data_IF_471923588622
#
_entry.id   IF_471923588622
#
_cell.length_a   1.000
_cell.length_b   1.000
_cell.length_c   1.000
_cell.angle_alpha   90.00
_cell.angle_beta   90.00
_cell.angle_gamma   90.00
#
_symmetry.space_group_name_H-M   'P 1'
#
loop_
_entity.id
_entity.type
_entity.pdbx_description
1 polymer ?
#
# COMPACT_ATOMS: atom_id res chain seq x y z
N UNK A 1 -10.35 4.47 -3.34
CA UNK A 1 -11.53 3.35 -3.71
C UNK A 1 -12.54 3.99 -4.31
N UNK A 2 -12.96 3.44 -5.84
CA UNK A 2 -13.67 3.89 -6.69
C UNK A 2 -14.82 2.64 -6.59
N UNK A 3 -14.35 1.41 -6.91
CA UNK A 3 -15.70 0.80 -6.81
C UNK A 3 -15.65 -0.61 -5.96
N UNK A 4 -16.42 -1.28 -5.55
CA UNK A 4 -16.20 -2.79 -5.23
C UNK A 4 -17.14 -3.65 -6.38
N UNK A 5 -16.49 -4.11 -7.32
CA UNK A 5 -16.28 -5.04 -7.95
C UNK A 5 -16.48 -6.29 -7.14
N UNK A 6 -16.77 -7.82 -8.05
CA UNK A 6 -16.95 -8.89 -7.96
C UNK A 6 -15.87 -10.14 -8.57
N UNK A 7 -15.07 -10.63 -8.10
CA UNK A 7 -14.43 -11.68 -8.68
C UNK A 7 -15.54 -12.95 -9.06
N UNK A 8 -15.08 -12.94 -10.80
CA UNK A 8 -16.09 -14.17 -11.35
C UNK A 8 -15.52 -15.53 -11.62
N UNK A 9 -13.73 -15.24 -11.90
CA UNK A 9 -12.67 -16.16 -11.59
C UNK A 9 -10.95 -15.73 -11.65
N UNK A 10 -10.43 -16.83 -10.98
CA UNK A 10 -9.04 -16.83 -11.39
C UNK A 10 -8.14 -18.34 -11.69
N UNK A 11 -8.56 -18.47 -12.74
CA UNK A 11 -8.00 -19.73 -13.68
C UNK A 11 -6.71 -19.58 -14.30
N UNK A 12 -5.64 -20.24 -13.83
CA UNK A 12 -4.54 -20.71 -15.00
C UNK A 12 -3.94 -19.44 -15.43
N UNK A 13 -3.84 -18.41 -13.60
CA UNK A 13 -3.54 -16.86 -14.00
C UNK A 13 -4.15 -16.13 -14.55
N UNK A 14 -5.00 -16.36 -14.73
CA UNK A 14 -6.23 -15.09 -15.76
C UNK A 14 -7.35 -15.04 -14.72
N UNK A 15 -7.45 -13.39 -14.51
CA UNK A 15 -8.15 -12.72 -13.10
C UNK A 15 -9.29 -12.50 -14.45
N UNK A 16 -10.49 -12.62 -13.89
CA UNK A 16 -11.96 -11.74 -14.45
C UNK A 16 -12.59 -11.25 -13.65
N UNK A 17 -13.13 -9.97 -12.83
CA UNK A 17 -13.71 -9.36 -12.35
C UNK A 17 -14.72 -8.48 -13.19
N UNK A 18 -16.27 -8.47 -12.44
CA UNK A 18 -17.29 -8.07 -13.17
C UNK A 18 -17.19 -6.29 -12.16
N UNK A 19 -17.60 -5.69 -12.89
CA UNK A 19 -16.95 -3.67 -12.75
C UNK A 19 -17.90 -3.33 -13.69
N UNK A 20 -18.25 -2.00 -13.07
CA UNK A 20 -18.60 -0.74 -14.37
C UNK A 20 -18.34 0.44 -14.15
N UNK A 21 -17.67 0.92 -13.14
CA UNK A 21 -17.16 2.65 -12.75
C UNK A 21 -15.96 2.27 -13.01
N UNK A 22 -14.85 1.40 -12.99
CA UNK A 22 -13.84 1.67 -13.48
C UNK A 22 -13.51 1.11 -14.95
N UNK A 23 -14.31 0.94 -15.58
CA UNK A 23 -14.42 0.79 -16.74
C UNK A 23 -14.99 1.67 -17.78
N UNK A 24 -15.53 2.95 -17.28
CA UNK A 24 -15.92 4.05 -17.97
C UNK A 24 -14.86 4.79 -19.11
N UNK A 25 -13.96 4.43 -19.01
CA UNK A 25 -12.47 4.66 -19.72
C UNK A 25 -11.48 4.16 -20.22
N UNK A 26 -11.45 3.01 -19.46
CA UNK A 26 -10.72 1.84 -19.51
C UNK A 26 -10.22 1.35 -20.91
N UNK A 27 -8.37 1.26 -21.04
CA UNK A 27 -8.00 0.69 -21.80
C UNK A 27 -7.27 -0.39 -22.06
N UNK A 28 -6.38 -1.18 -22.94
CA UNK A 28 -5.98 -2.37 -22.70
C UNK A 28 -4.51 -1.65 -22.59
N UNK A 29 -3.95 -2.32 -21.78
CA UNK A 29 -2.54 -1.87 -21.23
C UNK A 29 -2.68 -0.72 -20.07
N UNK A 30 -3.84 -0.14 -19.78
CA UNK A 30 -3.85 0.76 -18.43
C UNK A 30 -3.78 -0.52 -16.88
N UNK A 31 -3.61 0.19 -15.74
CA UNK A 31 -3.63 -0.15 -15.01
C UNK A 31 -4.85 0.04 -13.88
N UNK A 32 -5.44 -1.33 -13.39
CA UNK A 32 -6.27 -1.14 -12.17
C UNK A 32 -5.93 -1.51 -10.91
N UNK A 33 -6.04 -1.61 -9.73
CA UNK A 33 -5.19 -1.51 -8.25
C UNK A 33 -6.71 -2.68 -8.30
N UNK A 34 -6.62 -3.79 -7.91
CA UNK A 34 -7.14 -5.27 -7.23
C UNK A 34 -7.01 -5.19 -5.65
N UNK A 35 -7.49 -5.02 -4.72
CA UNK A 35 -7.53 -5.02 -3.54
C UNK A 35 -6.15 -4.52 -3.50
N UNK A 36 -5.44 -3.53 -3.94
CA UNK A 36 -4.57 -2.66 -3.79
C UNK A 36 -2.89 -3.85 -4.73
N UNK A 37 -3.52 -4.56 -5.28
CA UNK A 37 -2.52 -4.95 -6.42
C UNK A 37 -2.91 -4.75 -7.62
N UNK A 38 -1.55 -3.53 -8.14
CA UNK A 38 -2.04 -3.39 -9.75
C UNK A 38 -1.66 -4.72 -10.42
N UNK A 39 -2.53 -4.19 -11.62
CA UNK A 39 -2.46 -5.34 -12.43
C UNK A 39 -3.22 -4.59 -13.97
N UNK A 40 -2.65 -5.29 -14.57
CA UNK A 40 -2.59 -4.59 -16.17
C UNK A 40 -4.28 -5.55 -16.82
N UNK A 41 -4.96 -4.57 -17.78
CA UNK A 41 -5.74 -4.99 -18.47
C UNK A 41 -5.65 -5.28 -19.60
N UNK A 42 -6.10 -6.32 -19.63
CA UNK A 42 -5.80 -7.44 -20.77
C UNK A 42 -6.98 -7.92 -22.09
N UNK A 43 -8.32 -7.65 -21.17
CA UNK A 43 -9.49 -7.95 -21.87
C UNK A 43 -10.26 -7.14 -21.00
N UNK A 44 -11.36 -6.30 -21.56
CA UNK A 44 -12.91 -5.88 -21.08
C UNK A 44 -13.75 -6.26 -22.04
N UNK A 45 -15.10 -5.97 -21.79
CA UNK A 45 -16.53 -5.67 -21.90
C UNK A 45 -16.98 -4.62 -21.22
N UNK A 46 -18.52 -4.38 -21.10
CA UNK A 46 -19.45 -3.86 -20.70
C UNK A 46 -19.33 -3.92 -19.38
N UNK A 47 -19.64 -4.86 -18.90
CA UNK A 47 -19.63 -5.15 -17.12
C UNK A 47 -18.70 -6.41 -16.52
N UNK A 48 -17.37 -5.75 -17.07
CA UNK A 48 -16.34 -7.16 -16.91
C UNK A 48 -15.30 -6.64 -17.50
N UNK A 49 -14.10 -7.12 -17.39
CA UNK A 49 -12.48 -7.00 -17.68
C UNK A 49 -11.89 -8.10 -17.09
N UNK A 50 -10.33 -8.23 -17.18
CA UNK A 50 -9.63 -9.49 -17.06
C UNK A 50 -8.11 -9.00 -17.02
N UNK A 51 -7.31 -9.36 -16.07
CA UNK A 51 -6.11 -9.39 -15.62
C UNK A 51 -5.18 -10.29 -15.75
N UNK A 52 -3.46 -10.88 -16.23
CA UNK A 52 -2.90 -11.69 -16.04
C UNK A 52 -2.29 -11.79 -15.06
N UNK A 53 -2.35 -12.70 -14.06
CA UNK A 53 -1.58 -12.82 -12.81
C UNK A 53 -0.40 -13.58 -12.70
N UNK A 54 0.32 -12.74 -12.54
CA UNK A 54 2.08 -14.05 -12.50
C UNK A 54 1.80 -15.06 -11.06
N UNK A 55 2.22 -16.18 -10.76
CA UNK A 55 2.18 -17.01 -9.67
C UNK A 55 3.28 -16.24 -8.47
N UNK A 56 4.09 -15.08 -8.85
CA UNK A 56 4.44 -14.18 -7.43
C UNK A 56 3.78 -13.54 -7.28
N UNK A 57 2.89 -12.56 -8.05
CA UNK A 57 1.91 -11.87 -7.41
C UNK A 57 0.63 -12.33 -6.67
N UNK A 58 0.40 -14.08 -6.84
CA UNK A 58 -0.85 -14.62 -6.42
C UNK A 58 0.14 -15.24 -5.00
N UNK A 59 1.52 -15.59 -4.97
CA UNK A 59 1.87 -15.81 -3.54
C UNK A 59 2.20 -15.23 -2.91
N UNK A 60 2.38 -14.00 -3.11
CA UNK A 60 2.75 -12.42 -2.44
C UNK A 60 1.78 -11.89 -1.63
N UNK A 61 0.51 -11.80 -2.58
CA UNK A 61 -0.95 -10.93 -2.02
C UNK A 61 -2.19 -12.07 -1.50
N UNK A 62 -3.07 -11.22 -0.96
CA UNK A 62 -4.19 -11.93 -0.31
C UNK A 62 -5.06 -12.68 -1.90
N UNK A 63 -4.93 -12.17 -2.99
CA UNK A 63 -5.75 -12.34 -4.08
C UNK A 63 -5.73 -14.68 -3.84
N UNK A 64 -4.40 -15.00 -3.80
CA UNK A 64 -5.05 -16.25 -3.25
C UNK A 64 -5.46 -16.78 -2.57
N UNK A 65 -6.43 -16.09 -2.06
CA UNK A 65 -7.87 -16.46 -1.21
C UNK A 65 -8.90 -15.96 -1.49
N UNK A 66 -8.87 -15.15 -2.32
CA UNK A 66 -10.11 -14.68 -2.54
C UNK A 66 -10.96 -15.84 -3.73
N UNK A 67 -12.58 -15.93 -3.63
CA UNK A 67 -12.80 -16.83 -4.24
C UNK A 67 -14.26 -16.49 -5.21
N UNK A 68 -14.66 -17.04 -6.52
CA UNK A 68 -15.63 -16.50 -6.81
C UNK A 68 -16.88 -16.01 -5.63
N UNK A 69 -17.09 -14.13 -6.67
CA UNK A 69 -18.09 -14.08 -6.18
C UNK A 69 -17.90 -13.58 -4.79
N UNK A 70 -16.96 -13.05 -4.19
CA UNK A 70 -16.10 -12.56 -3.19
C UNK A 70 -15.91 -10.85 -4.09
N UNK A 71 -16.07 -10.26 -3.18
CA UNK A 71 -16.03 -8.66 -3.13
C UNK A 71 -14.24 -8.42 -3.67
N UNK A 72 -14.27 -7.39 -4.01
CA UNK A 72 -12.73 -6.77 -4.65
C UNK A 72 -13.03 -5.21 -4.42
N UNK A 73 -12.04 -4.89 -4.36
CA UNK A 73 -11.61 -3.09 -4.14
C UNK A 73 -11.12 -2.85 -5.34
N UNK A 74 -11.26 -1.67 -6.11
CA UNK A 74 -11.05 -1.46 -7.37
C UNK A 74 -11.12 0.08 -7.29
N UNK A 75 -9.57 0.30 -7.90
CA UNK A 75 -9.40 1.73 -8.20
C UNK A 75 -8.50 1.35 -9.70
N UNK A 76 -9.04 2.91 -10.36
CA UNK A 76 -8.00 3.25 -11.85
C UNK A 76 -6.42 3.99 -11.19
N UNK A 77 -5.88 3.85 -11.91
CA UNK A 77 -4.71 4.11 -12.00
C UNK A 77 -5.26 6.13 -11.59
N UNK A 78 -4.30 7.01 -10.33
CA UNK A 78 -4.52 8.09 -9.91
C UNK A 78 -4.01 9.12 -12.11
N UNK A 79 -4.62 10.00 -12.30
CA UNK A 79 -4.23 11.02 -12.91
C UNK A 79 -3.86 12.07 -12.45
N UNK A 80 -2.84 12.67 -13.62
CA UNK A 80 -2.11 13.68 -12.90
C UNK A 80 -3.34 15.23 -12.08
N UNK A 81 -4.19 15.33 -12.70
CA UNK A 81 -5.32 16.18 -11.89
C UNK A 81 -5.64 15.66 -10.90
N UNK A 82 -5.92 14.60 -10.46
CA UNK A 82 -6.49 14.40 -9.16
C UNK A 82 -6.23 14.96 -8.20
N UNK A 83 -6.82 14.70 -7.10
CA UNK A 83 -6.75 14.81 -5.99
C UNK A 83 -5.76 14.00 -5.14
N UNK A 84 -4.70 14.36 -4.55
CA UNK A 84 -4.42 13.43 -3.51
C UNK A 84 -5.15 13.31 -2.23
N UNK A 85 -5.78 12.67 -1.82
CA UNK A 85 -6.85 12.27 -0.29
C UNK A 85 -5.73 12.02 0.75
N UNK A 86 -5.04 11.29 0.39
CA UNK A 86 -3.91 10.00 1.29
C UNK A 86 -2.68 10.80 0.46
N UNK A 87 -1.59 8.94 0.71
CA UNK A 87 -0.44 9.02 0.46
C UNK A 87 -0.24 8.75 -1.39
N UNK A 88 0.90 9.02 -2.02
CA UNK A 88 1.12 8.50 -3.34
C UNK A 88 0.81 6.59 -3.05
N UNK A 89 -0.61 6.23 -3.51
CA UNK A 89 -0.47 4.76 -3.65
C UNK A 89 -0.08 4.26 -5.16
N UNK A 90 0.91 3.19 -4.84
CA UNK A 90 1.20 2.61 -6.27
C UNK A 90 0.29 1.26 -6.81
N UNK A 91 -0.14 0.60 -5.69
CA UNK A 91 -0.72 -0.55 -5.68
C UNK A 91 0.22 -1.71 -5.88
N UNK A 92 1.34 -1.39 -5.05
CA UNK A 92 2.21 -1.84 -5.28
C UNK A 92 2.41 -3.01 -3.90
N UNK A 93 1.81 -3.90 -3.22
CA UNK A 93 1.67 -4.69 -2.13
C UNK A 93 3.04 -5.38 -1.95
N UNK A 94 3.38 -4.67 -0.39
CA UNK A 94 4.67 -5.13 0.14
C UNK A 94 4.94 -6.34 0.91
N UNK A 95 3.60 -6.79 1.69
CA UNK A 95 2.97 -8.16 2.16
C UNK A 95 1.68 -7.97 2.64
N UNK A 96 1.62 -9.27 3.20
CA UNK A 96 0.38 -9.69 3.77
C UNK A 96 -0.03 -9.47 5.19
N UNK A 97 -1.25 -8.81 5.37
CA UNK A 97 -1.14 -8.56 6.78
C UNK A 97 -2.28 -9.61 7.25
N UNK A 98 -2.77 -9.49 8.42
CA UNK A 98 -3.92 -10.12 8.89
C UNK A 98 -4.33 -9.57 9.84
N UNK A 99 -6.06 -9.47 9.92
CA UNK A 99 -6.90 -8.78 10.39
C UNK A 99 -7.06 -9.45 12.26
N UNK A 100 -6.85 -8.50 12.87
CA UNK A 100 -6.56 -9.09 14.12
C UNK A 100 -8.11 -9.12 14.76
N UNK A 101 -8.71 -7.00 14.70
CA UNK A 101 -9.92 -7.01 15.11
C UNK A 101 -10.41 -6.18 13.84
N UNK A 102 -11.65 -6.41 13.90
CA UNK A 102 -12.60 -5.69 12.15
C UNK A 102 -13.08 -4.57 13.13
N UNK A 103 -13.53 -3.90 11.93
CA UNK A 103 -13.66 -2.93 11.75
C UNK A 103 -15.08 -2.27 13.10
N UNK A 104 -15.15 -1.26 13.84
CA UNK A 104 -14.68 0.05 13.51
C UNK A 104 -13.23 0.33 13.55
N UNK A 105 -12.86 -0.18 14.96
CA UNK A 105 -11.20 -0.17 15.12
C UNK A 105 -10.41 -1.54 14.41
N UNK A 106 -10.28 -1.07 13.48
CA UNK A 106 -9.26 -2.29 12.39
C UNK A 106 -7.92 -2.59 13.09
N UNK A 107 -7.64 -2.94 13.91
CA UNK A 107 -6.51 -3.91 13.70
C UNK A 107 -5.44 -4.75 12.89
N UNK A 108 -4.60 -4.73 13.02
CA UNK A 108 -3.67 -5.61 11.65
C UNK A 108 -2.85 -5.90 12.21
N UNK A 109 -2.43 -7.18 12.33
CA UNK A 109 -0.68 -7.98 12.41
C UNK A 109 0.00 -7.87 10.66
N UNK A 110 1.29 -7.38 11.00
CA UNK A 110 1.90 -7.14 10.22
C UNK A 110 3.14 -7.80 10.23
N UNK A 111 3.92 -8.60 9.17
CA UNK A 111 5.33 -9.05 9.17
C UNK A 111 6.13 -7.94 9.46
N UNK A 112 7.20 -8.49 10.66
CA UNK A 112 7.86 -7.52 11.27
C UNK A 112 8.71 -6.53 10.82
N UNK A 113 9.51 -6.80 9.56
CA UNK A 113 9.85 -6.24 8.45
C UNK A 113 9.28 -4.47 8.02
N UNK A 114 7.74 -4.87 8.09
CA UNK A 114 7.04 -3.98 8.03
C UNK A 114 6.90 -2.87 9.07
N UNK A 115 6.98 -3.21 10.28
CA UNK A 115 6.73 -1.79 11.42
C UNK A 115 7.42 -1.08 11.36
N UNK A 116 8.89 -0.70 11.21
CA UNK A 116 9.52 0.22 10.76
C UNK A 116 9.17 1.19 9.79
N UNK A 117 8.20 1.12 9.06
CA UNK A 117 7.48 2.07 8.27
C UNK A 117 6.11 2.92 8.87
N UNK A 118 5.88 2.01 9.67
CA UNK A 118 4.38 2.41 10.76
C UNK A 118 4.93 3.33 11.54
N UNK A 119 4.17 4.99 11.80
CA UNK A 119 3.99 5.79 12.78
C UNK A 119 2.66 6.29 13.08
N UNK A 120 2.55 6.77 14.23
CA UNK A 120 1.26 7.07 14.55
C UNK A 120 0.83 8.62 13.62
N UNK A 121 -0.26 8.20 12.73
CA UNK A 121 -0.50 9.69 11.97
C UNK A 121 0.43 9.44 10.75
N UNK A 122 0.86 8.43 10.40
CA UNK A 122 1.34 8.03 8.92
C UNK A 122 0.34 7.25 8.09
N UNK A 123 0.58 7.53 7.09
CA UNK A 123 -0.44 6.67 6.24
C UNK A 123 -0.35 4.96 5.53
N UNK A 124 -1.20 4.05 5.40
CA UNK A 124 -1.11 2.64 5.01
C UNK A 124 -1.71 2.46 4.13
N UNK A 125 -1.45 1.06 3.19
CA UNK A 125 -2.77 1.34 2.64
C UNK A 125 -2.84 -0.46 3.16
N UNK A 126 -4.33 -0.52 3.42
CA UNK A 126 -4.75 -1.80 3.33
C UNK A 126 -6.21 -2.52 2.34
N UNK A 127 -5.74 -2.76 1.64
CA UNK A 127 -6.51 -3.79 0.23
C UNK A 127 -6.82 -2.86 -0.57
N UNK A 128 -5.93 -1.90 -0.81
CA UNK A 128 -5.84 -0.62 -1.54
C UNK A 128 -6.61 0.52 -1.02
N UNK A 129 -7.30 0.66 0.27
CA UNK A 129 -7.36 1.96 0.21
C UNK A 129 -6.14 2.22 1.90
N UNK A 130 -6.18 3.99 1.29
CA UNK A 130 -5.44 4.75 2.07
C UNK A 130 -6.18 4.70 3.27
N UNK A 131 -5.22 4.54 5.00
CA UNK A 131 -5.81 4.96 6.00
C UNK A 131 -4.63 5.73 7.02
N UNK A 132 -5.18 6.62 7.93
CA UNK A 132 -4.10 7.05 8.94
C UNK A 132 -4.13 6.23 10.33
N UNK A 133 -2.64 5.82 10.42
CA UNK A 133 -2.49 5.29 11.57
C UNK A 133 -3.04 5.75 13.09
N UNK A 134 -3.62 4.84 13.60
CA UNK A 134 -4.19 5.37 15.12
C UNK A 134 -2.76 5.10 15.82
N UNK A 135 -2.82 3.74 16.21
CA UNK A 135 -1.73 3.35 16.95
C UNK A 135 -0.46 2.12 16.21
N UNK A 136 0.86 2.81 16.67
CA UNK A 136 1.99 2.15 15.86
C UNK A 136 2.24 1.00 16.71
N UNK A 137 1.95 -0.66 16.52
CA UNK A 137 2.21 -1.20 17.48
C UNK A 137 3.62 -2.12 17.37
N UNK A 138 4.05 -2.78 18.25
CA UNK A 138 5.36 -3.92 17.84
C UNK A 138 4.81 -5.05 16.38
N UNK A 139 3.83 -5.35 16.82
CA UNK A 139 3.56 -6.12 15.45
C UNK A 139 2.26 -5.84 14.81
N UNK A 140 2.29 -4.60 14.75
CA UNK A 140 1.31 -4.10 13.63
C UNK A 140 0.54 -2.96 14.06
N UNK A 141 -0.76 -2.28 13.68
CA UNK A 141 -1.36 -1.15 13.70
C UNK A 141 -2.79 -1.49 14.05
N UNK A 142 -3.34 0.14 14.49
CA UNK A 142 -4.81 0.02 14.17
C UNK A 142 -4.91 1.58 13.64
N UNK A 143 -6.36 1.58 13.24
CA UNK A 143 -6.55 2.48 12.05
C UNK A 143 -8.62 2.08 12.32
N UNK A 144 -8.71 3.49 12.62
CA UNK A 144 -10.32 3.63 12.95
C UNK A 144 -11.11 4.12 11.14
N UNK A 145 -12.18 2.80 11.16
CA UNK A 145 -12.71 2.77 9.76
C UNK A 145 -14.17 3.71 10.05
N UNK A 146 -14.46 4.57 9.15
CA UNK A 146 -15.55 5.43 9.42
C UNK A 146 -16.97 4.35 8.49
N UNK A 147 -18.08 4.51 8.94
CA UNK A 147 -19.12 3.72 8.72
C UNK A 147 -19.21 3.65 7.06
N UNK A 148 -19.17 5.12 6.08
CA UNK A 148 -19.29 5.16 4.81
C UNK A 148 -18.09 4.50 4.63
N UNK A 149 -16.53 4.13 4.69
CA UNK A 149 -15.63 3.25 4.35
C UNK A 149 -15.94 2.16 4.27
N UNK A 150 -16.25 1.49 5.44
CA UNK A 150 -17.13 0.13 5.63
C UNK A 150 -18.00 -0.45 4.89
N UNK A 151 -18.76 0.48 4.48
CA UNK A 151 -19.90 0.33 3.87
C UNK A 151 -19.60 0.20 1.83
N UNK A 152 -18.53 1.03 1.50
CA UNK A 152 -17.77 1.18 0.49
C UNK A 152 -16.62 0.55 -0.04
N UNK A 153 -16.05 -0.26 0.52
CA UNK A 153 -14.98 -1.36 0.80
C UNK A 153 -14.97 -2.74 1.27
N UNK A 154 -14.22 -3.91 0.79
CA UNK A 154 -14.35 -5.48 1.70
C UNK A 154 -14.35 -5.09 3.16
N UNK A 155 -13.28 -3.99 3.61
CA UNK A 155 -12.73 -3.77 4.95
C UNK A 155 -13.87 -3.58 6.01
N UNK A 156 -15.36 -3.37 5.31
CA UNK A 156 -16.15 -3.72 6.53
C UNK A 156 -16.96 -5.28 6.63
N UNK A 157 -16.39 -6.01 5.56
CA UNK A 157 -16.72 -7.71 5.97
C UNK A 157 -15.91 -8.17 6.60
N UNK A 158 -14.32 -7.75 6.54
CA UNK A 158 -12.81 -8.68 7.51
C UNK A 158 -13.22 -9.19 8.37
N UNK A 159 -12.75 -10.44 9.05
CA UNK A 159 -13.02 -10.80 10.34
C UNK A 159 -11.22 -10.84 10.76
N UNK A 160 -11.66 -10.89 11.78
CA UNK A 160 -10.51 -11.70 12.42
C UNK A 160 -9.92 -13.02 11.88
N UNK A 161 -8.58 -13.21 11.70
CA UNK A 161 -7.80 -14.29 10.63
C UNK A 161 -7.60 -14.36 8.98
N UNK A 162 -8.90 -13.19 8.60
CA UNK A 162 -9.05 -12.68 6.89
C UNK A 162 -7.82 -11.71 7.06
N UNK A 163 -7.19 -12.48 5.95
CA UNK A 163 -5.86 -11.70 5.06
C UNK A 163 -6.23 -10.35 4.47
N UNK A 164 -5.24 -9.55 4.57
CA UNK A 164 -5.33 -8.28 3.41
C UNK A 164 -3.73 -7.90 3.22
N UNK A 165 -3.78 -6.93 1.94
CA UNK A 165 -2.62 -6.50 1.12
C UNK A 165 -2.29 -5.37 1.84
N UNK A 166 -0.94 -5.02 1.78
CA UNK A 166 -0.68 -4.28 2.91
C UNK A 166 0.61 -2.92 1.83
N UNK A 167 0.47 -1.97 1.37
CA UNK A 167 1.32 -0.93 0.93
C UNK A 167 1.77 0.28 2.32
N UNK A 168 3.20 0.34 2.49
CA UNK A 168 3.50 1.09 3.10
C UNK A 168 3.86 2.56 2.17
N UNK A 169 3.84 3.99 2.62
CA UNK A 169 4.22 5.02 2.06
C UNK A 169 5.54 4.70 1.61
N UNK A 170 5.26 4.87 0.44
CA UNK A 170 6.59 4.89 -0.33
C UNK A 170 7.75 5.88 0.09
N UNK A 171 7.90 6.90 -0.10
CA UNK A 171 8.49 8.07 0.94
C UNK A 171 8.98 7.17 1.66
N UNK A 172 8.86 6.14 2.65
CA UNK A 172 9.59 6.14 3.67
C UNK A 172 10.61 5.01 3.59
N UNK A 173 10.08 4.34 2.12
CA UNK A 173 11.50 3.11 1.62
C UNK A 173 11.92 4.29 1.07
N UNK A 174 12.06 5.28 0.46
CA UNK A 174 13.01 6.08 -0.55
C UNK A 174 13.62 6.50 0.75
N UNK A 175 13.42 7.49 2.20
CA UNK A 175 14.05 7.40 3.18
C UNK A 175 14.61 6.45 3.85
N UNK A 176 14.27 5.39 3.78
CA UNK A 176 15.92 4.41 4.64
C UNK A 176 16.44 3.97 3.67
N UNK A 177 16.22 3.71 2.21
CA UNK A 177 17.45 3.51 1.04
C UNK A 177 18.12 4.91 0.97
N UNK A 178 17.65 5.92 1.33
CA UNK A 178 19.04 7.23 1.13
C UNK A 178 19.67 6.76 2.92
N UNK A 179 19.14 6.87 3.81
CA UNK A 179 19.62 7.16 5.15
C UNK A 179 20.68 6.00 5.48
N UNK A 180 20.57 4.62 4.71
CA UNK A 180 21.66 3.70 4.94
C UNK A 180 23.00 3.76 4.43
N UNK A 181 23.22 4.51 3.80
CA UNK A 181 24.46 4.97 3.66
C UNK A 181 25.17 6.03 4.63
N UNK A 182 24.72 6.60 5.84
CA UNK A 182 24.72 7.53 6.54
C UNK A 182 24.35 6.69 7.84
N UNK A 183 24.67 5.31 8.30
CA UNK A 183 24.11 4.73 9.69
C UNK A 183 25.43 3.64 9.47
N UNK A 184 25.88 3.46 7.90
CA UNK A 184 26.61 2.53 8.17
C UNK A 184 27.74 2.69 9.19
N UNK A 185 28.13 2.29 9.99
CA UNK A 185 30.00 2.16 10.72
C UNK A 185 30.98 2.81 9.60
N UNK A 186 31.65 3.81 9.94
CA UNK A 186 32.77 4.24 8.92
C UNK A 186 32.26 5.22 8.30
N UNK A 187 31.73 6.33 8.44
CA UNK A 187 31.85 7.83 7.50
C UNK A 187 32.40 8.69 8.68
N UNK A 188 33.57 9.17 8.85
CA UNK A 188 34.19 9.81 10.00
C UNK A 188 33.08 10.82 9.55
N UNK A 189 32.69 12.00 10.77
CA UNK A 189 32.12 12.92 10.56
C UNK A 189 33.06 13.76 9.65
N UNK A 190 32.86 14.59 8.91
CA UNK A 190 33.59 15.90 8.22
C UNK A 190 34.16 16.76 9.38
N UNK A 191 35.02 16.23 9.79
CA UNK A 191 35.66 17.17 10.76
C UNK A 191 35.41 18.86 10.39
N UNK A 192 34.93 19.62 11.12
CA UNK A 192 34.66 21.06 11.58
C UNK A 192 36.10 20.98 11.89
N UNK A 193 37.02 21.81 10.72
CA UNK A 193 37.94 22.49 10.82
C UNK A 193 37.90 23.42 11.92
N UNK A 194 38.27 23.42 13.15
CA UNK A 194 38.38 24.59 13.65
C UNK A 194 38.84 26.02 13.31
N UNK A 195 38.56 26.91 13.59
CA UNK A 195 39.06 28.13 13.25
C UNK A 195 40.42 28.56 13.88
N UNK A 196 41.27 28.71 12.70
CA UNK A 196 42.61 28.55 13.54
C UNK A 196 42.98 30.20 14.26
N UNK A 197 43.59 29.65 15.35
CA UNK A 197 44.34 30.54 16.28
C UNK A 197 44.93 31.42 15.66
N UNK A 198 44.93 32.60 15.39
CA UNK A 198 46.15 33.52 14.62
C UNK A 198 46.70 33.95 16.22
N UNK A 199 48.17 33.63 15.75
CA UNK A 199 49.08 34.01 16.36
C UNK A 199 49.65 35.53 16.09
N UNK A 200 49.48 36.48 17.44
CA UNK A 200 49.86 37.83 17.59
C UNK A 200 51.22 37.71 17.39
N UNK A 201 51.99 37.74 16.64
CA UNK A 201 53.59 38.16 16.92
C UNK A 201 53.72 39.31 17.22
N UNK A 202 54.29 39.57 18.07
CA UNK A 202 54.95 41.22 19.22
C UNK A 202 56.27 41.16 18.22
N UNK A 203 56.51 41.72 17.45
CA UNK A 203 57.87 42.29 16.84
C UNK A 203 58.30 43.39 17.90
N UNK A 204 59.02 43.48 19.02
CA UNK A 204 60.10 44.18 19.97
C UNK A 204 61.61 44.71 18.87
#
# INVERSE_FOLDING_TARGET
MEELGRLESLDNGRLRISATQVLDDVAIGESIAVNGCCLTVVAFGDDWWEADVSDETISRTSLAMVHPGDGINLERAVTVSDRLGGHIVQGHVDAVGEVVEPVPDLRVRVPAALTRYLVEKGSVTVDGVSLTVVDALDDGFTVAIIPHTAGVTTLGAKRPGDLVNLEVDVMAKYVEKLMAAYVEPGIAEPGIAEPGTVENGATT
#
